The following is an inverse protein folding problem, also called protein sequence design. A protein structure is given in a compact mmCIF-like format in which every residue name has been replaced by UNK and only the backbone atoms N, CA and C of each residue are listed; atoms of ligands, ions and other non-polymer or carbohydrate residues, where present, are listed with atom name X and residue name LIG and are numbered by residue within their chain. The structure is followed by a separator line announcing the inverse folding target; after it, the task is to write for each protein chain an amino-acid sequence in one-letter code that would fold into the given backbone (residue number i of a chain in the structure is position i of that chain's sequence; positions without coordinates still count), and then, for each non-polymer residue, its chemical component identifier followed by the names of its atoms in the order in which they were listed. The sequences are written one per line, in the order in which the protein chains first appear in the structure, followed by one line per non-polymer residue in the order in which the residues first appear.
data_IF_643740508070
#
_entry.id   IF_643740508070
#
_cell.length_a   1.000
_cell.length_b   1.000
_cell.length_c   1.000
_cell.angle_alpha   90.00
_cell.angle_beta   90.00
_cell.angle_gamma   90.00
#
_symmetry.space_group_name_H-M   'P 1'
#
loop_
_entity.id
_entity.type
_entity.pdbx_description
1 polymer ?
#
# COMPACT_ATOMS: atom_id res chain seq x y z
N UNK A 1 2.06 -22.35 12.63
CA UNK A 1 2.15 -21.80 10.86
C UNK A 1 0.37 -21.27 11.09
N UNK A 2 -0.02 -19.87 10.81
CA UNK A 2 -1.20 -19.90 10.96
C UNK A 2 -1.32 -18.37 9.57
N UNK A 3 -2.57 -18.45 9.14
CA UNK A 3 -3.31 -17.68 8.29
C UNK A 3 -3.92 -16.85 8.61
N UNK A 4 -3.83 -15.26 8.84
CA UNK A 4 -4.49 -14.41 10.12
C UNK A 4 -4.47 -13.09 9.04
N UNK A 5 -5.35 -12.89 8.68
CA UNK A 5 -5.92 -11.56 7.93
C UNK A 5 -7.15 -10.50 8.78
N UNK A 6 -6.80 -9.98 9.20
CA UNK A 6 -6.54 -8.89 10.02
C UNK A 6 -7.91 -8.01 9.02
N UNK A 7 -8.08 -7.87 7.93
CA UNK A 7 -9.28 -7.60 7.03
C UNK A 7 -10.77 -8.38 6.95
N UNK A 8 -10.78 -9.42 7.60
CA UNK A 8 -11.76 -10.42 7.60
C UNK A 8 -12.27 -10.06 8.85
N UNK A 9 -11.08 -9.91 9.75
CA UNK A 9 -12.02 -9.95 10.96
C UNK A 9 -12.83 -8.75 11.04
N UNK A 10 -12.21 -7.45 11.05
CA UNK A 10 -12.40 -6.04 10.81
C UNK A 10 -14.11 -5.92 10.29
N UNK A 11 -13.86 -6.35 8.84
CA UNK A 11 -15.09 -6.43 7.77
C UNK A 11 -16.45 -7.60 8.55
N UNK A 12 -16.05 -8.15 9.16
CA UNK A 12 -17.23 -9.15 9.98
C UNK A 12 -17.44 -8.15 11.53
N UNK A 13 -16.33 -6.97 11.80
CA UNK A 13 -16.31 -6.56 12.96
C UNK A 13 -16.31 -5.11 13.31
N UNK A 14 -17.07 -4.72 11.93
CA UNK A 14 -16.40 -2.97 11.85
C UNK A 14 -17.11 -2.04 12.74
N UNK A 15 -18.24 -2.55 13.23
CA UNK A 15 -18.83 -1.74 14.36
C UNK A 15 -17.98 -1.70 15.86
N UNK A 16 -17.10 -2.59 15.48
CA UNK A 16 -16.65 -3.05 17.24
C UNK A 16 -15.05 -2.60 17.04
N UNK A 17 -14.36 -2.94 16.07
CA UNK A 17 -12.70 -2.57 15.27
C UNK A 17 -12.71 -1.41 14.70
N UNK A 18 -12.32 -0.56 14.91
CA UNK A 18 -11.81 0.71 14.32
C UNK A 18 -10.77 0.25 13.37
N UNK A 19 -11.15 0.56 12.30
CA UNK A 19 -10.49 0.74 10.93
C UNK A 19 -8.83 1.06 11.15
N UNK A 20 -8.60 1.63 11.68
CA UNK A 20 -7.00 2.04 12.52
C UNK A 20 -6.38 1.38 13.14
N UNK A 21 -7.12 0.72 14.03
CA UNK A 21 -6.15 -0.72 14.30
C UNK A 21 -6.16 -1.72 13.70
N UNK A 22 -6.62 -2.00 12.39
CA UNK A 22 -6.50 -3.11 11.37
C UNK A 22 -5.57 -2.40 10.90
N UNK A 23 -5.28 -1.36 10.94
CA UNK A 23 -4.29 -0.72 9.69
C UNK A 23 -3.05 -0.11 10.49
N UNK A 24 -2.80 -1.03 11.57
CA UNK A 24 -1.39 -0.52 12.43
C UNK A 24 -0.87 0.92 12.42
N UNK A 25 -2.15 1.82 12.16
CA UNK A 25 -2.16 3.21 12.09
C UNK A 25 -2.23 3.64 13.71
N UNK A 26 -0.82 4.94 13.77
CA UNK A 26 -1.13 4.90 15.45
C UNK A 26 -1.94 5.77 16.06
N UNK A 27 -2.34 4.92 17.01
CA UNK A 27 -3.48 4.69 18.24
C UNK A 27 -3.11 6.12 19.58
N UNK A 28 -4.36 6.80 19.93
CA UNK A 28 -4.17 7.30 21.41
C UNK A 28 -4.16 6.04 22.34
N UNK A 29 -3.55 5.97 23.33
CA UNK A 29 -3.81 4.62 24.68
C UNK A 29 -5.34 4.73 24.69
N UNK A 30 -6.31 5.70 24.79
CA UNK A 30 -7.93 5.74 24.82
C UNK A 30 -8.21 5.31 23.60
N UNK A 31 -7.36 4.58 22.71
CA UNK A 31 -7.78 3.79 21.69
C UNK A 31 -7.38 2.70 21.18
N UNK A 32 -6.32 2.03 22.15
CA UNK A 32 -5.80 1.06 22.48
C UNK A 32 -7.07 0.07 22.28
N UNK A 33 -7.31 -1.21 21.62
CA UNK A 33 -7.72 -2.28 22.36
C UNK A 33 -7.58 -3.53 23.88
N UNK A 34 -8.21 -3.23 24.35
CA UNK A 34 -7.80 -3.90 25.62
C UNK A 34 -8.49 -5.26 26.37
N UNK A 35 -7.25 -5.99 26.11
CA UNK A 35 -7.92 -7.41 26.60
C UNK A 35 -9.11 -7.44 28.08
N UNK A 36 -10.11 -7.86 28.64
CA UNK A 36 -10.47 -7.18 29.74
C UNK A 36 -10.02 -8.55 30.88
N UNK A 37 -9.51 -9.54 30.20
CA UNK A 37 -8.70 -11.01 31.14
C UNK A 37 -7.31 -11.11 31.30
N UNK A 38 -7.04 -10.15 30.58
CA UNK A 38 -5.22 -10.12 30.68
C UNK A 38 -4.67 -8.77 31.11
N UNK A 39 -5.58 -8.12 30.49
CA UNK A 39 -5.65 -6.22 30.58
C UNK A 39 -4.12 -5.67 29.43
N UNK A 40 -4.18 -6.91 28.83
CA UNK A 40 -2.79 -6.54 27.56
C UNK A 40 -3.60 -5.10 26.87
N UNK A 41 -3.23 -4.34 26.44
CA UNK A 41 -2.84 -3.35 25.41
C UNK A 41 -3.12 -3.60 24.13
N UNK A 42 -3.49 -3.92 22.91
CA UNK A 42 -3.08 -4.20 21.64
C UNK A 42 -3.16 -2.82 20.97
N UNK A 43 -2.14 -2.31 20.06
CA UNK A 43 -1.98 -1.03 19.15
C UNK A 43 -2.60 -1.49 17.65
N UNK A 44 -2.48 -2.70 17.73
CA UNK A 44 -3.25 -3.44 16.08
C UNK A 44 -3.82 -4.85 16.62
N UNK A 45 -4.77 -5.03 15.45
CA UNK A 45 -5.59 -6.38 15.54
C UNK A 45 -4.49 -7.67 14.98
N UNK A 46 -3.50 -7.59 14.16
CA UNK A 46 -2.73 -8.80 13.92
C UNK A 46 -1.91 -8.98 15.47
N UNK A 47 -1.39 -8.41 16.34
CA UNK A 47 -1.05 -8.78 17.59
C UNK A 47 -1.90 -9.25 18.44
N UNK A 48 -3.21 -8.94 18.19
CA UNK A 48 -4.30 -9.55 19.32
C UNK A 48 -4.51 -11.18 18.84
N UNK A 49 -4.70 -11.04 17.67
CA UNK A 49 -4.35 -12.40 16.58
C UNK A 49 -3.45 -13.02 17.31
N UNK A 50 -2.58 -12.82 16.99
CA UNK A 50 -0.99 -14.05 17.25
C UNK A 50 -1.40 -14.59 18.60
N UNK A 51 -1.25 -13.37 19.72
CA UNK A 51 -1.65 -13.38 21.30
C UNK A 51 -3.09 -14.22 21.64
N UNK A 52 -4.01 -14.48 21.04
CA UNK A 52 -5.18 -15.19 21.03
C UNK A 52 -4.50 -16.80 20.95
N UNK A 53 -3.60 -17.14 19.62
CA UNK A 53 -3.28 -18.29 19.16
C UNK A 53 -2.33 -18.79 20.39
N UNK A 54 -1.64 -17.49 20.72
CA UNK A 54 -0.46 -18.06 21.84
C UNK A 54 -1.44 -18.42 23.32
N UNK A 55 -2.10 -17.96 23.53
CA UNK A 55 -3.10 -18.41 24.83
C UNK A 55 -4.24 -19.36 24.39
N UNK A 56 -4.81 -20.14 23.12
CA UNK A 56 -5.19 -20.94 22.49
C UNK A 56 -4.47 -22.53 23.18
N UNK A 57 -2.83 -22.05 22.26
CA UNK A 57 -1.65 -23.18 22.76
C UNK A 57 -1.45 -23.51 24.42
N UNK A 58 -1.27 -22.06 25.01
CA UNK A 58 -1.24 -22.39 26.49
C UNK A 58 -2.65 -22.88 27.62
N UNK A 59 -3.41 -23.03 26.72
CA UNK A 59 -4.76 -23.67 27.87
C UNK A 59 -4.37 -25.32 27.12
N UNK A 60 -3.63 -25.17 26.43
CA UNK A 60 -3.27 -26.86 25.77
C UNK A 60 -1.71 -27.33 26.53
N UNK A 61 -1.34 -26.47 27.45
CA UNK A 61 0.03 -26.76 27.85
C UNK A 61 1.24 -26.91 26.67
N UNK A 62 0.92 -25.95 25.61
CA UNK A 62 2.11 -25.88 24.67
C UNK A 62 1.93 -24.72 24.90
N UNK A 63 3.55 -24.24 25.23
CA UNK A 63 4.21 -22.67 25.64
C UNK A 63 6.09 -22.67 25.40
N UNK A 64 6.05 -23.52 24.61
CA UNK A 64 7.40 -24.04 23.87
C UNK A 64 7.46 -23.91 22.25
N UNK A 65 5.93 -23.34 21.31
CA UNK A 65 5.87 -23.38 19.90
C UNK A 65 5.73 -22.05 19.56
N UNK A 66 6.35 -21.07 19.09
CA UNK A 66 6.17 -20.09 17.93
C UNK A 66 5.44 -19.77 16.79
N UNK A 67 4.39 -18.85 16.72
CA UNK A 67 3.45 -18.40 16.15
C UNK A 67 4.12 -17.63 14.53
N UNK A 68 3.96 -18.95 13.46
CA UNK A 68 4.58 -18.34 12.55
C UNK A 68 3.63 -17.68 11.66
N UNK A 69 3.19 -16.36 11.42
CA UNK A 69 2.47 -16.00 10.51
C UNK A 69 2.60 -16.38 8.82
N UNK A 70 1.66 -17.82 8.43
CA UNK A 70 2.21 -17.76 6.84
C UNK A 70 1.38 -17.24 5.92
N UNK A 71 0.53 -16.70 6.02
CA UNK A 71 -0.16 -15.72 5.42
C UNK A 71 -1.33 -14.27 6.08
N UNK A 72 -0.89 -12.80 5.02
CA UNK A 72 -1.63 -11.88 5.90
C UNK A 72 -1.51 -10.80 4.98
N UNK A 73 -2.31 -9.91 4.30
CA UNK A 73 -2.34 -8.72 3.76
C UNK A 73 -3.23 -8.19 3.79
N UNK A 74 -3.83 -7.07 3.18
CA UNK A 74 -5.30 -6.36 2.49
C UNK A 74 -5.13 -6.05 1.55
N UNK A 75 -6.77 -6.45 0.90
CA UNK A 75 -7.04 -6.59 -1.08
C UNK A 75 -6.87 -5.05 -1.34
N UNK A 76 -6.40 -4.84 -2.09
CA UNK A 76 -6.65 -3.48 -2.90
C UNK A 76 -7.94 -2.95 -3.76
N UNK A 77 -8.64 -4.13 -3.49
CA UNK A 77 -9.73 -3.64 -4.98
C UNK A 77 -10.96 -4.43 -3.95
N UNK A 78 -12.14 -4.32 -4.14
CA UNK A 78 -13.32 -5.10 -3.91
C UNK A 78 -14.25 -4.62 -4.40
N UNK A 79 -15.35 -5.07 -4.17
CA UNK A 79 -17.15 -4.89 -4.33
C UNK A 79 -17.69 -3.58 -3.87
N UNK A 80 -18.92 -3.38 -3.78
CA UNK A 80 -19.44 -2.72 -2.89
C UNK A 80 -19.89 -2.87 -1.55
N UNK A 81 -19.60 -4.14 -1.44
CA UNK A 81 -19.98 -4.85 -0.15
C UNK A 81 -18.14 -4.59 0.57
N UNK A 82 -17.60 -4.30 -0.17
CA UNK A 82 -16.34 -4.59 0.38
C UNK A 82 -15.53 -2.93 0.53
N UNK A 83 -16.09 -1.79 1.02
CA UNK A 83 -16.06 -0.74 0.40
C UNK A 83 -14.23 -0.53 1.23
N UNK A 84 -13.84 -0.94 1.86
CA UNK A 84 -12.84 -0.81 2.38
C UNK A 84 -11.01 -1.88 1.67
N UNK A 85 -11.54 -2.03 0.99
CA UNK A 85 -10.57 -3.10 -0.35
C UNK A 85 -10.34 -2.21 -1.04
N UNK A 86 -9.01 -1.82 -0.84
CA UNK A 86 -8.68 0.06 -1.62
C UNK A 86 -7.28 -0.16 -1.59
N UNK A 87 -6.49 0.19 -2.53
CA UNK A 87 -5.10 0.80 -2.69
C UNK A 87 -4.87 1.24 -1.61
N UNK A 88 -5.16 2.50 -0.97
CA UNK A 88 -4.70 3.42 0.18
C UNK A 88 -4.68 2.37 1.18
N UNK A 89 -5.65 1.29 1.57
CA UNK A 89 -5.65 0.56 2.93
C UNK A 89 -4.75 -0.77 2.77
N UNK A 90 -4.37 -1.10 1.80
CA UNK A 90 -3.67 -2.12 0.82
C UNK A 90 -1.73 -1.19 1.66
N UNK A 91 -1.97 -0.58 0.87
CA UNK A 91 -0.57 0.31 1.50
C UNK A 91 -0.15 0.49 2.53
N UNK A 92 -1.03 0.85 3.37
CA UNK A 92 -1.07 1.34 5.18
C UNK A 92 -0.90 0.03 5.84
N UNK A 93 -1.60 -1.28 5.57
CA UNK A 93 -1.67 -2.34 6.01
C UNK A 93 -0.09 -2.62 5.69
N UNK A 94 0.28 -3.03 4.36
CA UNK A 94 1.18 -3.82 4.05
C UNK A 94 2.46 -3.24 4.61
N UNK A 95 3.04 -1.48 4.16
CA UNK A 95 3.94 -0.83 4.57
C UNK A 95 3.87 -0.56 6.58
N UNK A 96 3.16 -0.42 6.91
CA UNK A 96 2.99 -0.12 8.40
C UNK A 96 2.91 -1.93 9.30
N UNK A 97 2.86 -2.88 8.48
CA UNK A 97 3.08 -4.24 8.68
C UNK A 97 4.77 -4.32 8.77
N UNK A 98 5.48 -4.39 7.56
CA UNK A 98 6.68 -4.05 7.03
C UNK A 98 7.25 -3.46 8.65
N UNK A 99 7.35 -1.96 8.75
CA UNK A 99 7.92 -1.55 9.42
C UNK A 99 7.99 -2.03 11.07
N UNK A 100 6.46 -2.53 11.33
CA UNK A 100 5.94 -3.24 12.45
C UNK A 100 7.31 -4.79 12.51
N UNK A 101 7.34 -5.43 12.17
CA UNK A 101 8.69 -6.61 11.66
C UNK A 101 9.75 -5.93 11.73
N UNK A 102 10.06 -4.69 11.35
CA UNK A 102 11.39 -4.43 10.78
C UNK A 102 11.96 -3.76 12.74
N UNK A 103 10.57 -3.03 13.20
CA UNK A 103 10.95 -2.60 14.05
C UNK A 103 11.33 -3.44 15.54
N UNK A 104 11.10 -4.55 15.15
CA UNK A 104 11.47 -5.92 15.71
C UNK A 104 10.50 -6.39 17.07
N UNK A 105 9.39 -5.22 17.25
CA UNK A 105 8.64 -5.14 18.27
C UNK A 105 7.63 -7.07 17.64
N UNK A 106 7.64 -7.01 19.32
CA UNK A 106 7.09 -8.19 19.40
C UNK A 106 4.98 -7.45 20.05
N UNK A 107 4.47 -8.75 20.07
CA UNK A 107 2.73 -9.04 20.46
C UNK A 107 3.10 -8.64 21.99
N UNK A 108 1.89 -7.96 22.34
CA UNK A 108 2.01 -7.31 24.04
C UNK A 108 2.33 -8.55 24.84
N UNK A 109 1.98 -10.35 24.22
CA UNK A 109 2.29 -11.05 25.07
C UNK A 109 3.82 -11.87 25.47
N UNK A 110 4.24 -11.04 24.24
CA UNK A 110 5.70 -11.53 23.84
C UNK A 110 6.69 -10.92 23.40
N UNK A 111 6.71 -9.18 24.17
CA UNK A 111 7.34 -8.49 23.41
C UNK A 111 8.93 -8.72 22.90
N UNK A 112 9.68 -9.13 23.18
CA UNK A 112 10.86 -9.81 22.94
C UNK A 112 10.92 -10.26 21.48
N UNK A 113 10.08 -11.05 21.26
CA UNK A 113 9.78 -12.01 20.41
C UNK A 113 8.80 -11.96 18.93
N UNK A 114 9.73 -11.18 18.23
CA UNK A 114 9.47 -10.38 16.92
C UNK A 114 8.88 -11.96 15.64
N UNK A 115 7.86 -11.63 15.45
CA UNK A 115 6.85 -12.71 14.75
C UNK A 115 7.40 -13.31 12.95
N UNK A 116 7.74 -13.57 12.35
CA UNK A 116 7.78 -13.94 11.01
C UNK A 116 6.47 -14.17 10.50
N UNK A 117 6.83 -13.10 9.24
CA UNK A 117 5.22 -12.69 8.41
C UNK A 117 5.34 -12.54 7.55
N UNK A 118 4.58 -13.37 6.56
CA UNK A 118 4.66 -13.60 4.82
C UNK A 118 3.36 -12.96 4.49
N UNK A 119 3.70 -11.81 3.59
CA UNK A 119 2.49 -11.23 2.86
C UNK A 119 1.72 -11.92 1.76
N UNK A 120 0.57 -12.16 1.99
CA UNK A 120 -0.36 -12.66 0.73
C UNK A 120 -0.72 -11.56 0.16
N UNK A 121 -0.60 -11.64 -1.13
CA UNK A 121 0.66 -12.48 -2.09
C UNK A 121 1.15 -11.66 -3.34
N UNK A 122 1.69 -12.19 -3.87
CA UNK A 122 2.70 -11.86 -5.14
C UNK A 122 1.86 -11.09 -6.30
N UNK A 123 1.07 -12.12 -6.60
CA UNK A 123 0.77 -11.32 -8.14
C UNK A 123 -1.11 -11.34 -8.01
N UNK A 124 -1.99 -10.57 -8.27
CA UNK A 124 -3.32 -10.41 -8.73
C UNK A 124 -3.84 -12.19 -9.20
N UNK A 125 -4.63 -12.41 -8.72
CA UNK A 125 -5.08 -13.84 -9.58
C UNK A 125 -6.77 -13.30 -10.46
N UNK A 126 -6.55 -13.63 -11.62
CA UNK A 126 -7.60 -12.65 -12.65
C UNK A 126 -9.10 -13.83 -12.16
N UNK A 127 -8.08 -15.21 -12.12
CA UNK A 127 -9.36 -16.67 -12.25
C UNK A 127 -10.03 -16.61 -10.74
N UNK A 128 -9.90 -16.23 -9.98
CA UNK A 128 -10.79 -16.60 -8.28
C UNK A 128 -12.28 -15.72 -8.27
N UNK A 129 -12.61 -17.08 -7.75
CA UNK A 129 -13.95 -16.89 -7.44
C UNK A 129 -14.50 -15.54 -6.65
N UNK A 130 -15.60 -14.92 -6.73
CA UNK A 130 -16.38 -13.92 -6.04
C UNK A 130 -16.03 -13.95 -4.45
N UNK A 131 -15.91 -12.95 -3.82
CA UNK A 131 -15.65 -11.66 -3.46
C UNK A 131 -14.69 -10.69 -4.56
N UNK A 132 -15.04 -9.71 -5.01
CA UNK A 132 -13.99 -9.39 -5.86
C UNK A 132 -12.76 -8.95 -5.39
N UNK A 133 -12.51 -8.98 -3.82
CA UNK A 133 -11.04 -9.15 -2.86
C UNK A 133 -10.36 -10.14 -3.09
N UNK A 134 -10.74 -11.70 -3.04
CA UNK A 134 -10.31 -12.82 -3.44
C UNK A 134 -9.33 -12.52 -4.58
N UNK A 135 -9.45 -12.00 -5.69
CA UNK A 135 -8.61 -11.84 -6.87
C UNK A 135 -7.67 -10.40 -7.06
N UNK A 136 -7.49 -9.74 -5.70
CA UNK A 136 -6.69 -8.42 -5.83
C UNK A 136 -5.95 -8.15 -4.37
N UNK A 137 -5.46 -9.41 -3.26
CA UNK A 137 -4.39 -9.31 -2.49
C UNK A 137 -3.16 -9.22 -3.02
N UNK A 138 -2.63 -9.22 -4.08
CA UNK A 138 -1.53 -8.99 -5.16
C UNK A 138 -0.48 -7.82 -4.76
N UNK A 139 0.62 -8.03 -4.84
CA UNK A 139 1.60 -6.59 -4.57
C UNK A 139 1.47 -6.11 -5.98
N UNK A 140 1.62 -7.12 -6.99
CA UNK A 140 1.70 -6.91 -8.23
C UNK A 140 0.40 -7.38 -9.32
N UNK A 141 0.00 -6.86 -10.53
CA UNK A 141 -0.47 -7.49 -11.41
C UNK A 141 0.38 -8.39 -12.46
N UNK A 142 -0.36 -9.52 -12.77
CA UNK A 142 -0.09 -9.95 -14.27
C UNK A 142 1.10 -9.92 -14.83
N UNK A 143 0.88 -8.31 -14.94
CA UNK A 143 1.78 -8.06 -15.94
C UNK A 143 3.10 -7.84 -15.51
N UNK A 144 3.65 -7.92 -13.97
CA UNK A 144 4.53 -7.42 -13.28
C UNK A 144 4.84 -5.78 -12.47
N UNK A 145 3.93 -5.48 -13.36
CA UNK A 145 2.95 -3.82 -12.37
C UNK A 145 3.17 -3.95 -11.65
N UNK A 146 3.73 -3.19 -10.32
CA UNK A 146 2.78 -2.73 -8.69
C UNK A 146 1.44 -2.57 -9.08
N UNK A 147 0.71 -3.21 -8.15
CA UNK A 147 -0.90 -3.09 -7.76
C UNK A 147 -0.97 -1.73 -6.97
N UNK A 148 0.00 -1.77 -6.17
CA UNK A 148 0.33 -0.23 -5.82
C UNK A 148 1.68 0.08 -5.19
N UNK A 149 1.98 1.24 -4.66
CA UNK A 149 3.60 1.23 -4.29
C UNK A 149 3.71 0.68 -2.95
N UNK A 150 4.54 -0.18 -2.69
CA UNK A 150 5.05 -0.43 -1.42
C UNK A 150 6.57 -0.03 -1.45
N UNK A 151 6.63 0.14 0.13
CA UNK A 151 8.06 0.61 0.82
C UNK A 151 8.77 -0.87 1.56
N UNK A 152 9.54 -1.21 0.99
CA UNK A 152 9.93 -2.31 1.95
C UNK A 152 10.63 -2.20 3.54
N UNK A 153 11.66 -1.40 2.51
CA UNK A 153 12.61 -1.23 3.89
C UNK A 153 12.16 0.04 5.11
N UNK A 154 11.54 0.76 5.05
CA UNK A 154 10.46 1.71 5.75
C UNK A 154 11.40 3.55 5.47
N UNK A 155 12.71 3.00 4.95
CA UNK A 155 12.90 4.56 4.00
C UNK A 155 13.96 3.75 2.77
N UNK A 156 13.74 4.41 1.71
CA UNK A 156 14.03 4.07 0.41
C UNK A 156 13.21 3.83 -0.67
N UNK A 157 13.65 3.31 -1.95
CA UNK A 157 12.77 3.05 -3.10
C UNK A 157 11.83 1.98 -2.86
N UNK A 158 10.53 1.87 -3.42
CA UNK A 158 9.39 1.26 -3.43
C UNK A 158 10.22 0.10 -3.95
N UNK A 159 8.90 -0.91 -4.02
CA UNK A 159 8.80 -2.18 -5.06
C UNK A 159 8.65 -1.64 -5.81
N UNK A 160 9.48 -1.57 -7.10
CA UNK A 160 9.10 -1.00 -8.25
C UNK A 160 9.27 -2.33 -9.91
N UNK A 161 8.67 -2.09 -10.65
CA UNK A 161 9.09 -2.56 -12.03
C UNK A 161 10.74 -1.39 -12.22
N UNK A 162 11.07 -1.89 -13.49
CA UNK A 162 12.06 -0.99 -14.32
C UNK A 162 12.12 0.33 -14.56
N UNK A 163 10.60 0.37 -14.64
CA UNK A 163 9.91 1.97 -14.30
C UNK A 163 9.62 2.57 -13.40
N UNK A 164 10.52 2.55 -12.38
CA UNK A 164 9.77 3.27 -10.98
C UNK A 164 10.14 4.70 -10.96
N UNK A 165 10.89 5.32 -11.71
CA UNK A 165 10.75 6.52 -11.62
C UNK A 165 10.02 7.24 -12.63
N UNK A 166 8.62 6.87 -12.96
CA UNK A 166 7.29 7.36 -12.97
C UNK A 166 6.46 7.52 -11.96
N UNK A 167 6.40 7.95 -11.01
CA UNK A 167 5.56 8.22 -9.93
C UNK A 167 4.72 9.26 -9.58
N UNK A 168 3.30 9.52 -9.54
CA UNK A 168 2.44 10.59 -9.95
C UNK A 168 1.49 10.85 -8.56
N UNK A 169 1.73 11.51 -8.23
CA UNK A 169 0.89 12.14 -7.22
C UNK A 169 -0.60 12.86 -7.61
N UNK A 170 -1.74 11.84 -6.99
CA UNK A 170 -3.45 12.46 -7.49
C UNK A 170 -3.56 12.30 -6.16
N UNK A 171 -4.99 13.05 -6.67
CA UNK A 171 -6.15 12.97 -5.34
C UNK A 171 -7.27 11.77 -5.11
N UNK A 172 -6.68 11.40 -3.62
CA UNK A 172 -7.08 10.54 -2.82
C UNK A 172 -8.68 9.74 -3.37
N UNK A 173 -9.20 8.03 -3.46
CA UNK A 173 -10.86 8.01 -3.84
C UNK A 173 -11.44 8.46 -2.49
N UNK A 174 -12.55 8.65 -2.83
CA UNK A 174 -13.54 8.86 -1.33
C UNK A 174 -13.41 10.26 -1.00
N UNK A 175 -12.36 11.40 -1.03
CA UNK A 175 -12.51 12.87 -0.25
C UNK A 175 -13.26 13.40 -1.39
N UNK A 176 -14.30 14.27 0.24
CA UNK A 176 -14.53 14.94 -0.48
C UNK A 176 -14.72 16.63 -1.29
N UNK A 177 -14.49 17.24 -1.97
CA UNK A 177 -15.03 18.39 -3.14
C UNK A 177 -14.23 19.67 -2.14
N UNK A 178 -15.05 19.95 -0.73
CA UNK A 178 -14.21 20.72 0.00
C UNK A 178 -12.85 20.85 0.15
N UNK A 179 -12.83 19.60 0.61
CA UNK A 179 -11.00 19.01 1.23
C UNK A 179 -9.60 18.94 0.01
N UNK A 180 -10.56 18.80 -1.15
CA UNK A 180 -9.92 18.49 -2.07
C UNK A 180 -9.54 19.88 -2.42
N UNK A 181 -10.79 20.67 -2.71
CA UNK A 181 -9.97 22.27 -2.56
C UNK A 181 -8.97 23.12 -1.80
N UNK A 182 -9.38 22.91 -0.96
CA UNK A 182 -8.54 23.33 0.04
C UNK A 182 -6.92 23.28 0.10
N UNK A 183 -6.80 21.54 -0.43
CA UNK A 183 -5.64 21.04 -0.72
C UNK A 183 -5.18 21.58 -2.03
N UNK A 184 -6.06 22.07 -2.88
CA UNK A 184 -5.56 22.14 -3.92
C UNK A 184 -4.70 23.97 -3.93
N UNK A 185 -6.05 24.63 -3.26
CA UNK A 185 -5.54 26.17 -3.04
C UNK A 185 -4.20 26.19 -2.05
N UNK A 186 -4.07 25.23 -1.51
CA UNK A 186 -2.48 25.36 -0.83
C UNK A 186 -1.41 25.08 -2.06
N UNK A 187 -1.67 24.25 -2.74
CA UNK A 187 -0.52 23.44 -3.93
C UNK A 187 -0.58 24.64 -4.56
N UNK A 188 -1.44 25.13 -5.25
CA UNK A 188 -0.91 26.21 -5.86
C UNK A 188 -0.55 27.59 -5.50
N UNK A 189 -0.78 27.51 -3.81
CA UNK A 189 -0.67 29.06 -3.28
C UNK A 189 0.69 28.70 -2.76
N UNK A 190 0.33 28.54 -1.64
CA UNK A 190 1.97 28.24 -0.88
C UNK A 190 2.94 27.11 -1.07
N UNK A 191 2.08 25.82 -1.47
CA UNK A 191 2.99 24.94 -2.25
C UNK A 191 4.14 25.28 -2.94
N UNK A 192 3.72 26.76 -4.52
CA UNK A 192 3.87 27.06 -5.63
C UNK A 192 4.10 25.86 -6.24
N UNK A 193 3.01 24.88 -6.45
CA UNK A 193 3.15 23.94 -7.64
C UNK A 193 2.97 25.13 -8.72
N UNK A 194 3.17 24.59 -10.11
CA UNK A 194 3.05 24.95 -11.56
C UNK A 194 1.53 24.26 -11.33
N UNK A 195 0.19 25.82 -11.54
CA UNK A 195 -1.05 25.31 -11.86
C UNK A 195 -1.42 26.15 -13.21
N UNK A 196 -0.44 26.44 -14.09
CA UNK A 196 -0.49 26.90 -15.20
C UNK A 196 -1.94 26.27 -16.61
N UNK A 197 -1.49 24.82 -16.18
CA UNK A 197 -1.81 24.21 -17.43
C UNK A 197 -3.22 23.44 -16.80
N UNK A 198 -4.02 24.01 -15.68
CA UNK A 198 -4.96 23.71 -15.30
C UNK A 198 -6.10 24.97 -15.19
N UNK A 199 -5.59 25.89 -15.93
CA UNK A 199 -6.64 27.53 -15.67
C UNK A 199 -7.19 27.05 -17.43
N UNK A 200 -8.38 28.22 -17.31
CA UNK A 200 -9.49 28.02 -18.14
C UNK A 200 -8.82 28.45 -19.56
N UNK A 201 -8.61 27.28 -20.61
CA UNK A 201 -8.41 27.74 -21.46
C UNK A 201 -7.13 26.44 -21.70
N UNK A 202 -5.98 26.10 -20.86
CA UNK A 202 -4.90 25.10 -20.91
C UNK A 202 -5.40 23.86 -21.03
N UNK A 203 -4.49 22.96 -21.55
CA UNK A 203 -4.47 21.46 -21.54
C UNK A 203 -5.14 20.65 -20.64
N UNK A 204 -5.08 20.84 -19.25
CA UNK A 204 -5.17 20.54 -18.36
C UNK A 204 -6.52 20.73 -17.88
N UNK A 205 -7.24 21.95 -18.31
CA UNK A 205 -8.51 22.39 -17.50
C UNK A 205 -9.93 21.22 -17.74
N UNK A 206 -9.45 20.65 -18.60
CA UNK A 206 -10.55 19.74 -18.27
C UNK A 206 -10.19 18.12 -18.38
N UNK A 207 -10.97 17.53 -17.79
CA UNK A 207 -12.51 17.88 -17.50
C UNK A 207 -12.23 18.61 -16.09
N UNK A 208 -13.23 19.90 -16.37
CA UNK A 208 -13.56 20.59 -15.59
C UNK A 208 -13.93 20.36 -13.95
N UNK A 209 -13.20 19.82 -13.12
CA UNK A 209 -13.86 19.22 -11.64
C UNK A 209 -12.44 19.52 -10.44
N UNK A 210 -13.17 19.74 -9.92
CA UNK A 210 -11.77 20.04 -8.67
C UNK A 210 -10.66 18.32 -8.34
N UNK A 211 -11.31 17.12 -8.31
CA UNK A 211 -10.32 16.20 -8.45
C UNK A 211 -9.44 16.02 -9.29
N UNK A 212 -9.94 15.99 -10.53
CA UNK A 212 -8.58 16.35 -11.74
C UNK A 212 -7.91 17.43 -11.58
N UNK A 213 -8.06 18.70 -11.24
CA UNK A 213 -7.09 19.87 -11.14
C UNK A 213 -6.36 19.72 -9.72
N UNK A 214 -6.81 19.32 -8.42
CA UNK A 214 -6.06 18.89 -7.75
C UNK A 214 -5.14 17.50 -7.68
N UNK A 215 -5.48 16.85 -8.58
CA UNK A 215 -4.22 15.59 -8.82
C UNK A 215 -3.41 16.29 -9.88
N UNK A 216 -3.69 16.65 -11.04
CA UNK A 216 -2.55 18.08 -11.62
C UNK A 216 -1.33 18.52 -10.46
N UNK A 217 -1.90 19.47 -9.65
CA UNK A 217 -1.60 20.62 -8.42
C UNK A 217 -0.46 19.61 -7.31
N UNK A 218 -1.33 18.69 -7.52
CA UNK A 218 -0.46 17.47 -6.48
C UNK A 218 0.75 16.91 -6.99
N UNK A 219 0.50 16.69 -8.02
CA UNK A 219 1.55 16.12 -8.96
C UNK A 219 2.60 17.07 -9.34
N UNK A 220 2.46 18.34 -9.63
CA UNK A 220 3.10 19.25 -9.94
C UNK A 220 4.17 19.56 -8.65
N UNK A 221 3.35 20.10 -7.81
CA UNK A 221 4.22 19.87 -6.39
C UNK A 221 5.01 18.49 -6.36
N UNK A 222 4.38 17.10 -6.28
CA UNK A 222 5.13 16.25 -6.09
C UNK A 222 6.64 16.11 -6.93
N UNK A 223 6.37 16.12 -8.13
CA UNK A 223 7.51 16.07 -8.88
C UNK A 223 8.63 17.22 -8.63
N UNK A 224 8.34 18.38 -8.36
CA UNK A 224 9.19 19.46 -8.08
C UNK A 224 10.01 19.35 -6.65
N UNK A 225 9.04 18.76 -6.17
CA UNK A 225 9.78 18.07 -4.35
C UNK A 225 10.46 16.88 -5.08
N UNK A 226 11.09 16.72 -6.24
CA UNK A 226 11.95 15.35 -6.25
C UNK A 226 11.24 13.89 -5.75
N UNK A 227 10.08 14.23 -5.65
CA UNK A 227 9.21 12.79 -5.10
C UNK A 227 9.86 12.14 -3.63
N UNK A 228 10.43 13.51 -2.68
CA UNK A 228 10.32 13.32 -1.82
C UNK A 228 9.44 12.49 -0.71
N UNK A 229 9.68 11.88 0.12
CA UNK A 229 9.20 10.99 1.57
C UNK A 229 7.92 12.24 2.20
N UNK A 230 6.92 11.78 2.01
CA UNK A 230 5.61 13.10 2.48
C UNK A 230 5.26 14.25 1.40
N UNK A 231 6.04 14.54 0.34
CA UNK A 231 5.69 15.46 -0.70
C UNK A 231 4.17 15.00 -1.25
N UNK A 232 3.44 14.16 -1.53
CA UNK A 232 2.34 13.47 -1.63
C UNK A 232 1.22 12.94 -0.55
N UNK A 233 1.60 13.74 0.53
CA UNK A 233 0.67 13.20 1.91
C UNK A 233 -0.90 14.04 1.92
N UNK A 234 -0.49 15.46 1.26
CA UNK A 234 -1.24 16.24 1.33
C UNK A 234 -2.28 16.56 2.82
N UNK A 235 -1.94 16.04 4.05
CA UNK A 235 -3.48 15.61 5.06
C UNK A 235 -3.80 14.37 4.69
N UNK A 236 -3.09 13.36 4.16
CA UNK A 236 -4.31 12.37 3.90
C UNK A 236 -4.96 12.39 2.56
N UNK A 237 -5.34 13.33 2.08
CA UNK A 237 -5.88 13.87 0.70
C UNK A 237 -5.65 13.26 -0.73
N UNK A 238 -4.30 12.99 -0.74
CA UNK A 238 -3.44 12.64 -1.81
C UNK A 238 -2.80 11.02 -1.97
N UNK A 239 -2.74 10.24 -3.01
CA UNK A 239 -2.06 9.49 -3.04
C UNK A 239 -1.02 8.30 -3.97
N UNK A 240 0.15 8.33 -4.14
CA UNK A 240 0.79 7.67 -4.74
C UNK A 240 0.60 6.62 -5.91
N UNK A 241 0.69 6.95 -7.43
CA UNK A 241 -0.59 6.09 -8.31
C UNK A 241 1.43 6.04 -9.32
N UNK A 242 1.62 4.42 -10.09
CA UNK A 242 2.41 4.08 -10.94
C UNK A 242 1.68 4.35 -12.66
N UNK A 243 -0.05 4.58 -12.19
CA UNK A 243 -0.69 4.66 -13.44
C UNK A 243 -0.47 6.61 -13.87
N UNK A 244 0.06 6.50 -15.18
CA UNK A 244 0.20 7.65 -15.68
C UNK A 244 -1.11 8.47 -15.89
N UNK A 245 -1.51 9.46 -15.24
CA UNK A 245 -2.80 9.91 -14.79
C UNK A 245 -3.33 10.91 -16.05
N UNK A 246 -1.80 10.98 -17.25
CA UNK A 246 -1.84 11.97 -18.37
C UNK A 246 -3.56 11.44 -19.22
N UNK A 247 -3.81 12.53 -20.03
CA UNK A 247 -5.51 11.95 -21.03
C UNK A 247 -5.28 13.17 -22.12
N UNK A 248 -5.69 12.41 -23.18
CA UNK A 248 -5.93 13.19 -24.14
C UNK A 248 -4.42 14.07 -24.45
N UNK A 249 -4.62 15.79 -24.15
CA UNK A 249 -3.84 16.38 -24.53
C UNK A 249 -2.95 16.97 -23.49
N UNK A 250 -4.00 16.71 -21.91
CA UNK A 250 -3.33 17.03 -20.75
C UNK A 250 -1.90 16.13 -20.38
N UNK A 251 -1.04 16.44 -19.73
CA UNK A 251 0.29 15.60 -19.43
C UNK A 251 0.62 16.02 -18.09
N UNK A 252 0.68 15.20 -17.20
CA UNK A 252 0.60 15.59 -16.25
C UNK A 252 2.79 15.23 -15.78
N UNK A 253 3.05 16.36 -15.10
CA UNK A 253 4.37 16.74 -14.86
C UNK A 253 5.45 15.47 -14.91
N UNK A 254 5.24 14.19 -13.98
CA UNK A 254 5.84 13.20 -14.13
C UNK A 254 6.16 12.64 -15.44
N UNK A 255 5.22 12.55 -16.69
CA UNK A 255 5.65 11.60 -17.79
C UNK A 255 6.79 11.80 -18.66
N UNK A 256 7.85 11.17 -18.71
CA UNK A 256 8.76 10.88 -19.32
C UNK A 256 9.19 10.93 -20.67
N UNK A 257 7.77 10.00 -21.63
CA UNK A 257 7.53 10.68 -22.41
C UNK A 257 7.83 11.61 -23.55
N UNK A 258 7.58 12.80 -23.02
CA UNK A 258 7.39 13.83 -23.46
C UNK A 258 9.13 14.38 -23.87
N UNK A 259 9.91 13.99 -22.57
CA UNK A 259 11.22 14.93 -22.65
C UNK A 259 12.13 14.59 -23.76
N UNK A 260 11.71 13.23 -24.07
CA UNK A 260 12.58 12.64 -24.75
C UNK A 260 12.30 13.09 -26.53
N UNK A 261 10.60 13.57 -26.51
CA UNK A 261 10.48 14.14 -28.02
C UNK A 261 10.86 15.74 -28.04
N UNK A 262 11.17 16.65 -26.67
CA UNK A 262 11.48 18.12 -26.91
C UNK A 262 13.40 17.77 -27.00
N UNK A 263 13.87 16.79 -26.51
CA UNK A 263 15.57 16.58 -26.67
C UNK A 263 15.86 16.08 -28.43
N UNK A 264 14.60 15.63 -29.06
CA UNK A 264 14.73 14.85 -30.76
C UNK A 264 14.75 16.17 -31.52
N UNK A 265 14.11 17.40 -31.14
CA UNK A 265 14.15 18.56 -32.36
C UNK A 265 15.14 19.36 -32.45
N UNK A 266 16.53 19.26 -31.12
CA UNK A 266 17.40 19.82 -31.28
C UNK A 266 18.68 19.39 -31.52
N UNK A 267 18.88 18.24 -31.94
CA UNK A 267 19.93 17.75 -32.40
C UNK A 267 20.07 16.55 -34.03
N UNK A 268 19.11 17.09 -35.16
CA UNK A 268 19.94 17.02 -36.36
C UNK A 268 21.06 18.35 -36.85
N UNK A 269 22.13 17.72 -36.40
CA UNK A 269 23.18 17.75 -37.15
C UNK A 269 24.60 17.26 -36.51
N UNK A 270 25.43 16.14 -37.56
CA UNK A 270 26.72 15.85 -37.38
C UNK A 270 26.86 14.59 -36.22
N UNK A 271 26.19 13.44 -37.18
CA UNK A 271 27.67 13.05 -37.92
C UNK A 271 28.55 11.48 -37.09
N UNK A 272 28.43 10.26 -37.10
CA UNK A 272 29.40 8.81 -37.09
C UNK A 272 29.85 8.68 -35.98
N UNK A 273 30.18 7.52 -35.70
CA UNK A 273 30.68 6.52 -35.46
C UNK A 273 31.03 6.74 -33.87
N UNK A 274 30.90 5.47 -33.14
CA UNK A 274 31.92 4.12 -32.83
C UNK A 274 31.25 3.41 -31.43
N UNK A 275 31.35 1.78 -31.46
CA UNK A 275 30.82 1.18 -30.99
C UNK A 275 31.11 1.10 -29.54
N UNK A 276 30.77 1.14 -28.51
CA UNK A 276 31.13 0.54 -27.07
C UNK A 276 30.01 -0.63 -26.57
N UNK A 277 30.83 -1.25 -25.87
CA UNK A 277 30.71 -2.69 -25.23
C UNK A 277 29.50 -2.52 -23.77
N UNK A 278 28.22 -3.06 -24.11
CA UNK A 278 27.41 -2.89 -22.74
C UNK A 278 27.81 -3.71 -21.87
N UNK A 279 28.56 -3.40 -20.86
CA UNK A 279 29.04 -4.36 -19.42
C UNK A 279 28.34 -4.27 -18.88
N UNK A 280 26.98 -5.94 -18.93
CA UNK A 280 26.30 -6.46 -17.68
C UNK A 280 27.23 -6.28 -16.30
N UNK A 281 26.55 -5.75 -15.57
CA UNK A 281 26.79 -5.69 -13.85
C UNK A 281 26.03 -7.10 -13.69
N UNK A 282 26.44 -7.86 -12.98
CA UNK A 282 25.52 -8.57 -12.55
C UNK A 282 25.07 -8.54 -11.35
N UNK A 283 23.69 -8.20 -10.99
CA UNK A 283 22.90 -8.74 -9.75
C UNK A 283 23.32 -9.49 -9.33
N UNK A 284 23.50 -9.35 -7.50
CA UNK A 284 23.85 -10.54 -6.61
C UNK A 284 22.36 -10.62 -6.27
N UNK A 285 22.23 -11.84 -6.60
CA UNK A 285 20.93 -12.87 -6.35
C UNK A 285 20.69 -12.91 -4.93
N UNK A 286 19.80 -12.35 -4.63
CA UNK A 286 18.57 -12.52 -3.26
C UNK A 286 18.03 -13.72 -3.76
N UNK A 287 18.61 -14.65 -2.94
CA UNK A 287 18.14 -16.01 -3.07
C UNK A 287 16.68 -16.10 -2.47
N UNK A 288 15.94 -16.03 -2.95
CA UNK A 288 14.49 -16.43 -2.69
C UNK A 288 14.44 -17.84 -2.72
N UNK A 289 14.36 -18.62 -2.14
CA UNK A 289 13.37 -19.93 -1.59
C UNK A 289 12.49 -19.88 -2.12
N UNK A 290 12.32 -21.05 -3.67
CA UNK A 290 11.18 -21.24 -3.89
C UNK A 290 10.62 -22.64 -3.04
N UNK A 291 10.31 -22.65 -2.66
CA UNK A 291 8.95 -23.78 -1.44
C UNK A 291 8.01 -24.01 -2.75
N UNK A 292 7.95 -25.29 -2.95
CA UNK A 292 7.08 -25.80 -4.14
C UNK A 292 5.66 -26.15 -3.17
N UNK A 293 4.55 -25.32 -4.09
CA UNK A 293 2.98 -25.32 -3.82
C UNK A 293 2.77 -26.94 -3.85
N UNK A 294 2.26 -27.47 -2.78
CA UNK A 294 1.50 -28.50 -2.72
C UNK A 294 0.16 -28.24 -2.25
N UNK A 295 -1.28 -28.73 -3.39
CA UNK A 295 -2.45 -28.01 -2.79
C UNK A 295 -2.94 -29.30 -2.30
N UNK A 296 -3.50 -28.59 -1.04
CA UNK A 296 -4.59 -29.63 -0.25
C UNK A 296 -5.97 -28.64 0.30
N UNK A 297 -6.55 -28.68 -0.12
CA UNK A 297 -8.01 -28.51 0.16
C UNK A 297 -7.92 -28.38 2.03
N UNK A 298 -8.28 -27.22 2.72
CA UNK A 298 -8.56 -27.90 3.75
C UNK A 298 -9.39 -26.83 4.63
N UNK A 299 -10.60 -27.19 4.74
CA UNK A 299 -11.72 -26.41 4.92
C UNK A 299 -11.64 -25.78 6.21
N UNK A 300 -12.02 -24.42 6.37
CA UNK A 300 -12.63 -23.29 7.65
C UNK A 300 -12.94 -24.63 8.45
N UNK A 301 -12.09 -24.71 9.68
CA UNK A 301 -12.58 -25.14 10.83
C UNK A 301 -12.28 -24.61 12.24
N UNK A 302 -11.73 -23.20 12.18
CA UNK A 302 -11.19 -22.84 13.46
C UNK A 302 -11.91 -21.02 14.30
N UNK A 303 -13.22 -20.97 13.79
CA UNK A 303 -13.76 -19.77 13.78
C UNK A 303 -15.17 -19.84 14.88
N UNK A 304 -15.39 -20.84 15.77
CA UNK A 304 -16.27 -21.01 16.75
C UNK A 304 -15.10 -20.57 17.83
N UNK A 305 -13.72 -20.22 17.87
CA UNK A 305 -13.17 -19.88 19.43
C UNK A 305 -12.65 -18.31 19.69
N UNK A 306 -12.84 -17.47 18.77
CA UNK A 306 -12.50 -16.41 18.76
C UNK A 306 -13.45 -15.17 19.17
N UNK A 307 -15.06 -16.14 19.20
CA UNK A 307 -16.32 -15.66 19.45
C UNK A 307 -16.65 -15.29 20.37
N UNK A 308 -15.71 -16.05 21.87
CA UNK A 308 -15.93 -16.44 23.10
C UNK A 308 -15.03 -15.57 23.78
N UNK A 309 -13.84 -15.06 23.72
CA UNK A 309 -13.67 -13.88 24.41
C UNK A 309 -13.64 -12.60 23.64
N UNK A 310 -15.25 -11.88 22.69
CA UNK A 310 -15.29 -10.81 23.00
C UNK A 310 -16.85 -10.32 23.31
N UNK A 311 -17.37 -11.59 23.96
CA UNK A 311 -18.59 -11.40 25.34
C UNK A 311 -18.26 -11.44 26.56
#
# INVERSE_FOLDING_TARGET
MLNLYPYYVFMQNKNLIPLDNSLFKPLSPSNHMVDPNTLLHYTNLLDAMIDAAYFSMKNLNVTDVLVLVTETGWPSKGDSKEPYATPSNAITYNSNLIKHVFDRSGTPLHPETTSSVYIYELFNEDLRSPPLSEANWGLFYGNATPAYLLRVSGVGGFLASDDANQTYCVAADGVDSKTLQAALDWACGVGRANCSDIQPGETCYQPNNVRNHASYAFDSYYQTQGKSPGSCDFKGVAMITTSDPSHGRCIFPGNKNLSNKTKQVVNTTESSNAGDNLRFRTFRSIKISAINIIWHNYLVAAFPVLLLFLL
#
